data_IF_704702451866
#
_entry.id   IF_704702451866
#
_cell.length_a   1.000
_cell.length_b   1.000
_cell.length_c   1.000
_cell.angle_alpha   90.00
_cell.angle_beta   90.00
_cell.angle_gamma   90.00
#
_symmetry.space_group_name_H-M   'P 1'
#
loop_
_entity.id
_entity.type
_entity.pdbx_description
1 polymer ?
#
# COMPACT_ATOMS: atom_id res chain seq x y z
N UNK A 1 -32.80 12.19 25.39
CA UNK A 1 -31.68 12.37 26.26
C UNK A 1 -30.49 12.31 25.48
N UNK A 2 -29.78 12.62 24.66
CA UNK A 2 -28.59 12.20 24.00
C UNK A 2 -27.76 11.90 24.58
N UNK A 3 -27.08 11.14 24.60
CA UNK A 3 -25.40 10.58 25.54
C UNK A 3 -24.60 11.04 24.92
N UNK A 4 -24.11 12.59 24.52
CA UNK A 4 -23.02 12.62 24.22
C UNK A 4 -21.60 12.28 25.02
N UNK A 5 -21.54 10.78 24.04
CA UNK A 5 -19.98 10.51 24.56
C UNK A 5 -18.67 10.56 24.89
N UNK A 6 -18.12 11.56 26.04
CA UNK A 6 -17.45 12.70 25.63
C UNK A 6 -15.98 11.60 25.75
N UNK A 7 -15.20 11.38 24.97
CA UNK A 7 -14.15 10.94 24.74
C UNK A 7 -13.18 11.10 25.37
N UNK A 8 -13.13 10.70 26.32
CA UNK A 8 -11.81 10.93 27.16
C UNK A 8 -10.78 11.33 26.64
N UNK A 9 -9.59 12.50 27.80
CA UNK A 9 -8.37 13.41 26.97
C UNK A 9 -7.42 12.47 26.52
N UNK A 10 -7.28 10.66 27.62
CA UNK A 10 -6.31 9.40 27.13
C UNK A 10 -6.56 9.04 25.88
N UNK A 11 -8.72 8.60 25.44
CA UNK A 11 -8.46 8.13 24.37
C UNK A 11 -7.99 9.41 23.22
N UNK A 12 -8.41 10.45 23.35
CA UNK A 12 -7.38 11.91 22.56
C UNK A 12 -5.76 12.19 22.30
N UNK A 13 -5.24 11.55 23.06
CA UNK A 13 -4.09 11.60 23.30
C UNK A 13 -3.30 10.27 22.43
N UNK A 14 -4.39 9.11 22.73
CA UNK A 14 -3.85 7.89 22.08
C UNK A 14 -4.19 7.97 20.82
N UNK A 15 -5.09 8.36 20.21
CA UNK A 15 -5.73 9.25 19.12
C UNK A 15 -4.94 9.40 18.34
N UNK A 16 -4.39 10.79 18.42
CA UNK A 16 -3.17 11.63 18.54
C UNK A 16 -1.59 11.23 18.11
N UNK A 17 -1.39 10.26 19.28
CA UNK A 17 -0.33 9.73 19.33
C UNK A 17 -0.29 8.46 17.75
N UNK A 18 -1.45 7.45 18.09
CA UNK A 18 -1.38 6.91 16.79
C UNK A 18 -1.60 7.67 15.08
N UNK A 19 -2.26 8.93 15.25
CA UNK A 19 -2.03 9.59 14.00
C UNK A 19 -0.79 10.12 13.93
N UNK A 20 0.32 10.46 14.84
CA UNK A 20 1.38 11.43 14.70
C UNK A 20 2.38 10.37 14.45
N UNK A 21 2.12 9.16 15.71
CA UNK A 21 3.63 7.99 15.31
C UNK A 21 2.94 6.92 15.69
N UNK A 22 1.67 6.77 14.73
CA UNK A 22 1.69 5.17 14.71
C UNK A 22 2.19 4.31 14.44
N UNK A 23 2.07 3.27 14.85
CA UNK A 23 2.92 2.30 15.31
C UNK A 23 2.65 1.21 13.53
N UNK A 24 3.00 1.89 12.67
CA UNK A 24 2.68 1.84 11.46
C UNK A 24 3.81 1.06 10.57
N UNK A 25 4.83 1.23 11.52
CA UNK A 25 6.33 0.14 11.64
C UNK A 25 6.05 -1.46 11.91
N UNK A 26 4.63 -1.79 12.38
CA UNK A 26 4.69 -3.30 12.40
C UNK A 26 3.31 -3.74 11.71
N UNK A 27 3.78 -4.29 10.64
CA UNK A 27 2.39 -4.71 9.27
C UNK A 27 1.78 -5.32 10.48
N UNK A 28 1.30 -5.58 11.98
CA UNK A 28 0.86 -7.07 12.57
C UNK A 28 -0.44 -6.07 13.06
N UNK A 29 -0.13 -4.50 13.65
CA UNK A 29 -1.12 -4.11 14.38
C UNK A 29 -1.28 -2.99 13.38
N UNK A 30 -3.02 -2.29 13.64
CA UNK A 30 -3.49 -1.28 12.72
C UNK A 30 -3.30 -0.27 13.46
N UNK A 31 -2.80 0.62 11.82
CA UNK A 31 -2.60 1.92 11.86
C UNK A 31 -3.72 2.78 12.40
N UNK A 32 -5.22 2.57 12.44
CA UNK A 32 -6.41 3.07 12.88
C UNK A 32 -6.73 3.10 14.08
N UNK A 33 -6.91 1.66 14.23
CA UNK A 33 -7.77 1.30 15.19
C UNK A 33 -6.72 0.87 16.62
N UNK A 34 -5.50 0.31 16.31
CA UNK A 34 -4.11 0.30 16.95
C UNK A 34 -4.34 -1.01 17.40
N UNK A 35 -5.31 -2.00 17.10
CA UNK A 35 -5.56 -3.48 17.13
C UNK A 35 -4.75 -4.50 16.16
N UNK A 36 -4.42 -5.44 17.24
CA UNK A 36 -3.13 -6.38 16.34
C UNK A 36 -3.92 -7.65 15.69
N UNK A 37 -3.94 -8.36 14.91
CA UNK A 37 -4.07 -9.51 14.68
C UNK A 37 -4.77 -10.23 15.20
N UNK A 38 -4.11 -10.49 16.70
CA UNK A 38 -4.67 -11.53 17.25
C UNK A 38 -5.86 -10.72 17.97
N UNK A 39 -6.56 -9.97 18.18
CA UNK A 39 -7.40 -9.31 18.58
C UNK A 39 -8.57 -8.84 17.79
N UNK A 40 -8.69 -9.93 16.84
CA UNK A 40 -9.88 -10.65 16.22
C UNK A 40 -10.37 -9.74 14.89
N UNK A 41 -9.74 -8.32 14.46
CA UNK A 41 -9.92 -7.66 12.99
C UNK A 41 -9.86 -8.15 12.56
N UNK A 42 -9.67 -9.76 11.99
CA UNK A 42 -9.39 -9.69 10.68
C UNK A 42 -7.99 -9.72 9.70
N UNK A 43 -8.17 -10.15 8.44
CA UNK A 43 -6.69 -9.33 7.93
C UNK A 43 -6.25 -8.32 7.68
N UNK A 44 -5.01 -7.72 7.71
CA UNK A 44 -4.12 -6.73 8.12
C UNK A 44 -3.39 -6.27 6.84
N UNK A 45 -3.59 -5.51 5.97
CA UNK A 45 -2.99 -5.20 5.43
C UNK A 45 -1.63 -4.14 5.42
N UNK A 46 -0.35 -4.44 4.78
CA UNK A 46 0.49 -3.44 5.28
C UNK A 46 0.97 -2.99 3.38
N UNK A 47 1.04 -1.56 3.61
CA UNK A 47 1.58 -0.34 3.07
C UNK A 47 2.94 0.21 3.21
N UNK A 48 3.14 1.20 2.45
CA UNK A 48 4.36 2.15 2.87
C UNK A 48 3.96 2.63 4.03
N UNK A 49 4.70 2.48 4.92
CA UNK A 49 4.55 3.33 6.39
C UNK A 49 3.04 2.77 7.31
N UNK A 50 2.08 2.34 6.76
CA UNK A 50 1.14 2.10 6.93
C UNK A 50 0.54 0.27 7.09
N UNK A 51 -0.58 0.39 7.79
CA UNK A 51 -0.94 -0.92 8.12
C UNK A 51 -2.39 -0.86 8.63
N UNK A 52 -3.40 -1.24 7.87
CA UNK A 52 -5.03 -1.17 7.59
C UNK A 52 -5.74 -2.34 8.28
N UNK A 53 -6.57 -3.02 8.95
CA UNK A 53 -7.31 -3.92 9.19
C UNK A 53 -8.50 -3.77 8.28
N UNK A 54 -9.40 -4.78 8.05
CA UNK A 54 -10.37 -4.96 7.26
C UNK A 54 -11.17 -4.39 7.66
N UNK A 55 -11.62 -4.18 8.66
CA UNK A 55 -13.23 -3.29 9.36
C UNK A 55 -12.63 -1.87 9.59
N UNK A 56 -11.68 -1.25 9.45
CA UNK A 56 -10.88 -0.01 9.67
C UNK A 56 -11.05 0.54 7.86
N UNK A 57 -10.90 -0.51 6.77
CA UNK A 57 -10.57 -0.50 5.39
C UNK A 57 -12.74 0.19 4.81
N UNK A 58 -13.09 -0.54 5.58
CA UNK A 58 -14.49 -0.84 5.64
C UNK A 58 -15.33 0.38 5.58
N UNK A 59 -14.91 1.12 6.92
CA UNK A 59 -15.28 2.60 7.32
C UNK A 59 -14.56 3.87 6.41
N UNK A 60 -13.34 3.32 5.64
CA UNK A 60 -13.05 4.63 4.45
C UNK A 60 -13.67 4.64 3.54
N UNK A 61 -14.35 3.06 3.25
CA UNK A 61 -15.30 3.35 2.10
C UNK A 61 -16.53 3.33 1.96
N UNK A 62 -16.96 2.87 3.20
CA UNK A 62 -18.18 4.13 3.51
C UNK A 62 -18.67 5.21 4.09
N UNK A 63 -17.19 6.04 3.84
CA UNK A 63 -16.90 7.17 3.92
C UNK A 63 -17.12 7.99 2.26
N UNK A 64 -15.92 7.28 1.55
CA UNK A 64 -15.78 7.69 0.08
C UNK A 64 -16.83 7.77 -0.60
N UNK A 65 -17.92 6.80 -0.51
CA UNK A 65 -19.23 6.69 -1.16
C UNK A 65 -20.73 7.70 -0.31
N UNK A 66 -20.16 8.47 0.17
CA UNK A 66 -20.92 9.51 1.19
C UNK A 66 -20.67 10.92 0.06
N UNK A 67 -20.40 11.00 -1.02
CA UNK A 67 -19.44 11.82 -2.34
C UNK A 67 -19.18 13.45 -2.09
N UNK A 68 -18.35 13.87 -1.73
CA UNK A 68 -18.30 15.54 -2.38
C UNK A 68 -16.82 15.44 -3.43
N UNK A 69 -16.46 14.43 -3.39
CA UNK A 69 -14.80 14.35 -4.31
C UNK A 69 -15.25 14.06 -5.34
N UNK A 70 -14.55 14.92 -6.80
CA UNK A 70 -14.36 14.41 -8.03
C UNK A 70 -13.91 12.96 -8.14
N UNK A 71 -14.92 12.11 -8.96
CA UNK A 71 -14.13 11.21 -9.76
C UNK A 71 -13.37 11.44 -10.81
N UNK A 72 -12.23 10.54 -10.31
CA UNK A 72 -10.64 10.77 -11.13
C UNK A 72 -11.33 9.97 -12.68
N UNK A 73 -11.45 10.27 -13.69
CA UNK A 73 -12.22 9.64 -14.87
C UNK A 73 -10.95 9.73 -16.07
N UNK A 74 -10.54 8.56 -16.47
CA UNK A 74 -8.98 8.94 -18.09
C UNK A 74 -8.30 8.16 -17.47
N UNK A 75 -7.90 7.42 -16.78
CA UNK A 75 -6.74 6.78 -16.64
C UNK A 75 -6.87 5.54 -15.84
N UNK A 76 -6.39 4.56 -16.59
CA UNK A 76 -6.46 2.72 -16.47
C UNK A 76 -5.87 2.46 -14.66
N UNK A 77 -5.81 2.18 -13.80
CA UNK A 77 -5.17 1.89 -12.66
C UNK A 77 -5.08 0.41 -12.95
N UNK A 78 -4.21 -0.32 -13.03
CA UNK A 78 -4.50 -2.00 -13.02
C UNK A 78 -4.00 -2.36 -12.01
N UNK A 79 -4.40 -3.48 -11.25
CA UNK A 79 -3.86 -4.14 -10.30
C UNK A 79 -3.75 -5.59 -10.53
N UNK A 80 -2.42 -5.92 -9.52
CA UNK A 80 -2.18 -7.16 -10.09
C UNK A 80 -1.13 -8.11 -9.01
N UNK A 81 -0.98 -9.10 -8.46
CA UNK A 81 -0.25 -9.66 -7.50
C UNK A 81 0.75 -10.35 -7.78
N UNK A 82 2.17 -10.03 -6.97
CA UNK A 82 3.70 -10.70 -7.02
C UNK A 82 3.33 -11.81 -5.97
N UNK A 83 3.57 -13.16 -6.29
CA UNK A 83 3.23 -14.01 -5.06
C UNK A 83 4.64 -14.87 -5.01
N UNK A 84 5.02 -14.13 -3.82
CA UNK A 84 6.41 -14.66 -3.41
C UNK A 84 6.56 -15.60 -2.42
N UNK A 85 7.69 -16.73 -2.91
CA UNK A 85 8.14 -18.14 -2.27
C UNK A 85 8.27 -17.73 -0.66
N UNK A 86 8.71 -16.71 -0.18
CA UNK A 86 9.16 -16.54 0.93
C UNK A 86 8.53 -15.41 1.49
N UNK A 87 8.10 -15.18 3.16
CA UNK A 87 7.18 -14.33 3.84
C UNK A 87 8.42 -13.56 3.61
N UNK A 88 7.87 -12.19 3.12
CA UNK A 88 8.56 -11.00 3.22
C UNK A 88 8.69 -10.34 4.96
N UNK A 89 10.23 -9.58 4.93
CA UNK A 89 10.21 -9.55 6.44
C UNK A 89 9.57 -8.14 6.82
N UNK A 90 8.57 -8.00 7.14
CA UNK A 90 7.90 -6.36 7.42
C UNK A 90 7.95 -5.11 8.06
N UNK A 91 9.94 -5.42 8.01
CA UNK A 91 10.11 -4.55 9.15
C UNK A 91 10.13 -3.32 8.25
N UNK A 92 10.09 -2.00 8.76
CA UNK A 92 10.26 -0.59 8.08
C UNK A 92 11.06 -0.40 7.19
N UNK A 93 12.23 -0.76 7.51
CA UNK A 93 13.52 -0.60 6.35
C UNK A 93 13.12 -1.62 4.79
N UNK A 94 12.92 -2.74 5.33
CA UNK A 94 12.32 -3.51 4.19
C UNK A 94 11.07 -3.13 3.31
N UNK A 95 9.70 -2.05 4.00
CA UNK A 95 8.80 -2.06 3.65
C UNK A 95 9.39 -0.61 2.38
N UNK A 96 10.16 0.70 3.33
CA UNK A 96 10.50 1.02 2.42
C UNK A 96 11.51 0.80 1.16
N UNK A 97 12.06 -0.43 1.75
CA UNK A 97 13.38 -0.81 0.08
C UNK A 97 12.34 -1.92 -0.85
N UNK A 98 10.78 -2.35 -0.38
CA UNK A 98 10.13 -2.61 -1.09
C UNK A 98 9.07 -1.30 -2.02
N UNK A 99 9.23 -0.16 -1.25
CA UNK A 99 8.58 0.65 -2.39
C UNK A 99 9.28 1.51 -3.05
N UNK A 100 10.87 1.98 -2.52
CA UNK A 100 11.93 2.23 -3.90
C UNK A 100 11.95 1.66 -5.02
N UNK A 101 11.85 -0.22 -4.97
CA UNK A 101 12.38 -0.71 -5.51
C UNK A 101 10.61 -0.93 -6.78
N UNK A 102 9.89 -0.94 -6.38
CA UNK A 102 8.22 -0.91 -6.81
C UNK A 102 8.00 0.53 -7.84
N UNK A 103 8.58 1.84 -6.87
CA UNK A 103 8.50 2.61 -7.98
C UNK A 103 9.51 2.51 -8.86
N UNK A 104 11.02 2.68 -8.89
CA UNK A 104 11.51 2.17 -9.64
C UNK A 104 11.42 1.32 -11.24
N UNK A 105 10.58 -0.04 -10.54
CA UNK A 105 10.01 -0.70 -11.64
C UNK A 105 8.65 0.24 -12.47
N UNK A 106 8.03 0.31 -11.66
CA UNK A 106 6.89 1.26 -12.16
C UNK A 106 7.68 2.41 -12.97
N UNK A 107 8.88 3.16 -12.73
CA UNK A 107 9.45 4.39 -13.67
C UNK A 107 10.12 3.78 -14.62
N UNK A 108 10.55 2.29 -14.40
CA UNK A 108 11.18 1.51 -15.99
C UNK A 108 10.41 1.40 -16.61
N UNK A 109 8.88 1.20 -16.58
CA UNK A 109 7.81 1.00 -17.71
C UNK A 109 7.36 2.13 -17.98
N UNK A 110 7.59 3.19 -17.37
CA UNK A 110 6.74 4.25 -17.78
C UNK A 110 5.56 4.73 -17.29
N UNK A 111 5.39 3.92 -16.04
CA UNK A 111 4.36 3.85 -15.33
C UNK A 111 4.56 4.77 -13.92
N UNK A 112 3.21 5.15 -13.50
CA UNK A 112 3.08 5.48 -11.74
C UNK A 112 2.95 4.79 -10.60
N UNK A 113 3.67 4.16 -9.90
CA UNK A 113 3.01 3.44 -8.45
C UNK A 113 2.13 4.19 -8.10
N UNK A 114 0.95 3.84 -8.28
CA UNK A 114 -0.27 4.35 -7.15
C UNK A 114 -0.38 3.63 -5.52
N UNK A 115 0.48 2.82 -5.41
CA UNK A 115 0.76 1.97 -4.56
C UNK A 115 0.76 0.73 -4.22
N UNK A 116 0.91 -0.69 -3.35
CA UNK A 116 0.87 -1.26 -2.79
C UNK A 116 0.76 -1.70 -1.53
N UNK A 117 0.43 -3.08 -1.41
CA UNK A 117 -0.18 -3.66 -0.29
C UNK A 117 0.42 -5.08 0.05
N UNK A 118 0.96 -5.71 1.21
CA UNK A 118 1.64 -7.11 1.24
C UNK A 118 0.06 -7.62 2.14
N UNK A 119 -0.14 -8.85 1.62
CA UNK A 119 -1.59 -9.74 1.77
C UNK A 119 -0.58 -10.94 2.39
N UNK A 120 -0.83 -10.90 4.18
CA UNK A 120 -0.50 -12.35 4.29
C UNK A 120 -1.50 -13.34 4.44
N UNK A 121 -1.45 -14.42 4.24
CA UNK A 121 -2.11 -15.78 3.93
C UNK A 121 -1.83 -16.98 4.61
N UNK A 122 -3.19 -17.19 5.42
CA UNK A 122 -2.93 -18.01 6.21
C UNK A 122 -3.08 -20.00 5.95
N UNK A 123 -2.49 -20.53 6.13
CA UNK A 123 -2.51 -21.73 5.77
C UNK A 123 -1.85 -22.28 4.49
N UNK A 124 -2.20 -22.95 3.29
CA UNK A 124 -1.81 -23.33 1.70
C UNK A 124 -1.94 -22.25 0.89
N UNK A 125 -1.63 -20.92 1.40
CA UNK A 125 -2.15 -19.54 0.73
C UNK A 125 -0.72 -19.08 1.01
N UNK A 126 0.20 -18.76 -0.31
CA UNK A 126 1.24 -18.24 -0.07
C UNK A 126 1.03 -16.51 0.16
N UNK A 127 2.16 -15.62 0.61
CA UNK A 127 2.19 -14.26 0.65
C UNK A 127 1.77 -13.78 -0.37
N UNK A 128 1.31 -12.80 -0.39
CA UNK A 128 1.09 -11.52 -1.79
C UNK A 128 1.40 -10.05 -1.63
N UNK A 129 1.86 -9.77 -2.61
CA UNK A 129 2.58 -8.38 -2.97
C UNK A 129 1.81 -7.91 -4.13
N UNK A 130 0.36 -6.99 -3.61
CA UNK A 130 -0.48 -6.34 -4.74
C UNK A 130 0.36 -5.26 -5.17
N UNK A 131 0.34 -4.82 -6.59
CA UNK A 131 0.64 -3.82 -7.15
C UNK A 131 -0.15 -3.02 -7.66
N UNK A 132 -0.48 -1.41 -7.38
CA UNK A 132 -1.03 -0.87 -8.20
C UNK A 132 -0.50 0.41 -8.78
N UNK A 133 -0.40 -0.03 -9.95
CA UNK A 133 -0.21 1.07 -11.01
C UNK A 133 -1.04 1.65 -12.22
N UNK A 134 -0.85 3.17 -12.37
CA UNK A 134 -1.33 3.88 -13.22
C UNK A 134 -0.65 3.63 -14.68
N UNK A 135 -0.97 3.40 -15.52
CA UNK A 135 -0.38 2.98 -17.22
C UNK A 135 -0.91 4.11 -17.80
N UNK A 136 -0.53 4.61 -18.76
CA UNK A 136 -0.46 5.14 -20.10
C UNK A 136 -1.46 4.24 -20.76
N UNK A 137 -2.67 5.33 -21.50
CA UNK A 137 -3.53 4.23 -22.98
C UNK A 137 -2.69 3.26 -23.68
N UNK A 138 -3.19 2.70 -23.90
CA UNK A 138 -2.88 1.37 -24.85
C UNK A 138 -1.71 0.62 -24.53
N UNK A 139 -1.14 0.48 -23.29
CA UNK A 139 -0.32 -0.56 -22.89
C UNK A 139 -1.08 -2.02 -22.72
N UNK A 140 -0.18 -3.02 -23.67
CA UNK A 140 -0.67 -4.05 -23.37
C UNK A 140 -0.53 -4.55 -22.17
N UNK A 141 -1.74 -4.80 -21.01
CA UNK A 141 -1.33 -5.34 -19.52
C UNK A 141 -1.18 -6.68 -19.49
N UNK A 142 -1.40 -7.73 -20.23
CA UNK A 142 -0.57 -9.02 -19.53
C UNK A 142 1.01 -8.85 -20.26
N UNK A 143 1.28 -8.19 -21.13
CA UNK A 143 3.01 -8.32 -21.18
C UNK A 143 3.34 -6.77 -20.45
N UNK A 144 2.86 -6.14 -19.66
CA UNK A 144 2.91 -5.45 -18.76
C UNK A 144 3.35 -5.98 -17.54
N UNK A 145 2.22 -6.57 -17.36
CA UNK A 145 2.05 -7.23 -15.75
C UNK A 145 3.08 -8.32 -15.38
N UNK A 146 3.78 -9.14 -16.29
CA UNK A 146 4.97 -10.08 -16.51
C UNK A 146 5.90 -9.15 -15.93
N UNK A 147 6.29 -8.28 -17.55
CA UNK A 147 7.42 -7.70 -17.14
C UNK A 147 7.65 -7.12 -15.93
N UNK A 148 7.06 -6.38 -15.00
CA UNK A 148 6.93 -5.68 -13.93
C UNK A 148 7.29 -7.04 -12.82
N UNK A 149 6.54 -7.98 -12.61
CA UNK A 149 6.83 -8.88 -11.95
C UNK A 149 7.58 -9.50 -12.01
N UNK A 150 9.17 -10.06 -13.45
CA UNK A 150 10.16 -10.79 -13.61
C UNK A 150 11.46 -8.93 -13.62
N UNK A 151 10.91 -7.77 -13.67
CA UNK A 151 12.24 -6.89 -12.97
C UNK A 151 12.18 -6.71 -11.77
N UNK A 152 11.10 -6.52 -10.97
CA UNK A 152 10.80 -6.90 -9.62
C UNK A 152 11.84 -7.78 -8.94
N UNK A 153 11.40 -8.95 -9.49
CA UNK A 153 11.90 -10.49 -8.91
C UNK A 153 13.48 -10.61 -8.95
N UNK A 154 13.89 -9.71 -10.32
CA UNK A 154 15.12 -10.03 -10.35
C UNK A 154 15.88 -9.32 -9.53
N UNK A 155 15.01 -8.14 -9.02
CA UNK A 155 16.08 -6.72 -8.14
C UNK A 155 16.17 -7.67 -6.93
N UNK A 156 14.88 -8.16 -6.48
CA UNK A 156 14.80 -9.00 -4.78
C UNK A 156 15.49 -10.06 -4.58
N UNK A 157 15.91 -10.70 -6.22
CA UNK A 157 16.64 -12.23 -6.20
C UNK A 157 18.38 -11.43 -6.08
N UNK A 158 18.91 -10.19 -6.66
CA UNK A 158 20.38 -10.29 -6.44
C UNK A 158 20.72 -9.43 -5.23
N UNK A 159 21.70 -9.58 -4.58
CA UNK A 159 22.47 -8.52 -3.45
C UNK A 159 22.98 -7.03 -4.12
N UNK A 160 22.64 -6.82 -5.00
CA UNK A 160 22.57 -5.38 -5.83
C UNK A 160 22.14 -4.13 -5.18
N UNK A 161 23.21 -3.47 -5.04
CA UNK A 161 22.84 -2.32 -4.39
C UNK A 161 21.38 -1.70 -5.16
N UNK A 162 20.40 -1.42 -4.70
CA UNK A 162 19.30 -0.87 -5.09
C UNK A 162 19.45 0.39 -5.68
N UNK A 163 19.04 0.64 -6.93
CA UNK A 163 19.50 1.75 -8.00
C UNK A 163 18.93 2.97 -7.25
N UNK A 164 19.20 2.89 -5.65
CA UNK A 164 18.61 4.26 -5.44
C UNK A 164 19.40 5.73 -5.35
N UNK A 165 18.20 6.42 -6.02
CA UNK A 165 17.69 8.13 -6.06
C UNK A 165 18.65 8.07 -8.03
N UNK A 166 17.52 8.57 -8.33
CA UNK A 166 16.93 9.58 -9.89
C UNK A 166 16.40 8.51 -10.86
N UNK A 167 15.05 8.52 -10.61
CA UNK A 167 14.21 8.96 -11.67
C UNK A 167 12.88 9.60 -11.07
N UNK A 168 12.61 11.02 -11.08
CA UNK A 168 11.31 11.30 -10.64
C UNK A 168 10.81 10.84 -12.29
N UNK A 169 9.74 10.24 -12.13
CA UNK A 169 9.08 10.07 -13.54
C UNK A 169 8.40 11.40 -13.58
N UNK A 170 8.39 11.79 -15.53
CA UNK A 170 8.26 12.34 -15.79
C UNK A 170 7.56 13.42 -15.55
N UNK A 171 6.94 14.79 -14.83
CA UNK A 171 5.48 15.35 -14.73
C UNK A 171 4.52 15.08 -15.61
N UNK A 172 3.44 14.49 -14.50
CA UNK A 172 1.62 14.40 -15.51
C UNK A 172 1.26 15.52 -15.81
N UNK A 173 0.71 15.07 -17.04
CA UNK A 173 0.13 16.26 -17.46
C UNK A 173 -0.94 17.46 -16.20
N UNK A 174 -1.27 16.24 -15.31
CA UNK A 174 -2.34 16.89 -14.36
C UNK A 174 -1.42 18.12 -13.48
N UNK A 175 0.32 18.45 -13.52
CA UNK A 175 0.79 18.84 -13.07
C UNK A 175 1.93 20.23 -13.58
N UNK A 176 0.91 20.33 -14.99
CA UNK A 176 1.63 21.26 -15.62
C UNK A 176 0.94 22.15 -15.76
N UNK A 177 -0.61 22.30 -15.01
CA UNK A 177 -1.50 23.55 -15.07
C UNK A 177 -1.40 24.08 -13.68
#
# INVERSE_FOLDING_TARGET
MENRMEVSFKARIQAARRVLFGKGDNAVICSFCGKSRQDGVGNIVAGPGVAICASCARIGMDWDLTDNFPKITGTTIDTFSIFYQHQACLLPHHRRLIDDELQWCAGELNAELIGWNYGWAKGDFVDGLTVYVRTRDNVNIAVFRETFTQTYLRLASTDVPSPRSATLAAPWPSEIL
#
